data_IF_539413175745
#
_entry.id   IF_539413175745
#
_cell.length_a   1.000
_cell.length_b   1.000
_cell.length_c   1.000
_cell.angle_alpha   90.00
_cell.angle_beta   90.00
_cell.angle_gamma   90.00
#
_symmetry.space_group_name_H-M   'P 1'
#
loop_
_entity.id
_entity.type
_entity.pdbx_description
1 polymer ?
#
# COMPACT_ATOMS: atom_id res chain seq x y z
N UNK A 1 -25.49 -36.55 15.76
CA UNK A 1 -25.17 -35.09 15.53
C UNK A 1 -26.43 -33.95 16.17
N UNK A 2 -26.48 -33.19 17.26
CA UNK A 2 -27.67 -32.03 17.58
C UNK A 2 -27.23 -31.09 16.89
N UNK A 3 -29.00 -31.00 15.99
CA UNK A 3 -28.61 -29.61 15.14
C UNK A 3 -28.36 -28.38 15.74
N UNK A 4 -27.48 -27.70 15.49
CA UNK A 4 -27.38 -26.19 16.28
C UNK A 4 -29.44 -25.70 15.78
N UNK A 5 -29.74 -25.11 16.46
CA UNK A 5 -30.94 -24.45 16.77
C UNK A 5 -30.80 -22.99 15.89
N UNK A 6 -31.59 -22.39 15.58
CA UNK A 6 -31.03 -21.23 14.34
C UNK A 6 -30.60 -20.24 14.74
N UNK A 7 -30.97 -19.72 16.12
CA UNK A 7 -30.48 -18.81 16.90
C UNK A 7 -28.52 -19.22 17.51
N UNK A 8 -28.67 -20.14 17.51
CA UNK A 8 -27.17 -20.72 18.03
C UNK A 8 -26.12 -20.47 16.97
N UNK A 9 -27.01 -20.64 15.46
CA UNK A 9 -26.26 -20.87 14.20
C UNK A 9 -26.05 -19.27 13.88
N UNK A 10 -26.98 -18.56 14.16
CA UNK A 10 -26.63 -17.22 14.04
C UNK A 10 -26.06 -16.65 14.91
N UNK A 11 -25.44 -16.76 15.87
CA UNK A 11 -24.92 -16.53 16.96
C UNK A 11 -23.30 -16.42 16.28
N UNK A 12 -23.11 -18.11 16.10
CA UNK A 12 -21.80 -18.36 15.89
C UNK A 12 -20.97 -17.43 14.26
N UNK A 13 -22.53 -17.47 13.32
CA UNK A 13 -22.03 -16.33 12.38
C UNK A 13 -21.61 -14.95 12.42
N UNK A 14 -22.37 -14.74 13.40
CA UNK A 14 -22.24 -13.22 13.73
C UNK A 14 -20.71 -13.28 14.72
N UNK A 15 -19.99 -13.85 15.04
CA UNK A 15 -18.87 -14.32 15.86
C UNK A 15 -17.69 -14.48 14.95
N UNK A 16 -18.14 -15.11 13.81
CA UNK A 16 -17.03 -15.50 12.95
C UNK A 16 -16.86 -14.30 12.09
N UNK A 17 -18.30 -13.79 11.30
CA UNK A 17 -17.86 -12.46 10.44
C UNK A 17 -17.20 -11.42 11.71
N UNK A 18 -17.34 -10.99 12.67
CA UNK A 18 -16.70 -10.48 13.57
C UNK A 18 -15.06 -10.72 13.34
N UNK A 19 -14.78 -11.72 13.65
CA UNK A 19 -13.32 -12.28 13.73
C UNK A 19 -12.84 -11.88 12.15
N UNK A 20 -13.69 -12.26 10.79
CA UNK A 20 -13.01 -12.19 9.77
C UNK A 20 -12.74 -10.49 9.46
N UNK A 21 -13.79 -9.92 9.95
CA UNK A 21 -13.51 -8.17 9.91
C UNK A 21 -11.89 -7.67 10.67
N UNK A 22 -11.70 -8.08 11.93
CA UNK A 22 -10.91 -7.88 12.66
C UNK A 22 -9.45 -8.53 11.35
N UNK A 23 -9.65 -9.72 10.95
CA UNK A 23 -8.40 -10.65 10.01
C UNK A 23 -8.32 -9.26 9.05
N UNK A 24 -8.97 -8.93 8.36
CA UNK A 24 -8.90 -8.04 7.55
C UNK A 24 -8.42 -6.46 7.51
N UNK A 25 -9.03 -6.04 9.20
CA UNK A 25 -8.47 -4.65 8.96
C UNK A 25 -6.64 -5.09 9.31
N UNK A 26 -6.44 -6.23 10.22
CA UNK A 26 -4.98 -6.58 10.25
C UNK A 26 -4.36 -7.12 9.09
N UNK A 27 -4.75 -7.70 8.13
CA UNK A 27 -4.06 -7.68 6.83
C UNK A 27 -4.08 -6.15 5.98
N UNK A 28 -5.06 -5.30 6.24
CA UNK A 28 -5.02 -4.15 5.58
C UNK A 28 -3.37 -3.39 6.03
N UNK A 29 -4.15 -3.39 7.84
CA UNK A 29 -2.53 -2.47 8.64
C UNK A 29 -0.98 -3.22 8.02
N UNK A 30 -1.12 -4.51 7.99
CA UNK A 30 0.03 -5.10 7.66
C UNK A 30 0.77 -4.89 6.81
N UNK A 31 -0.35 -4.52 5.15
CA UNK A 31 0.17 -3.97 3.58
C UNK A 31 0.29 -2.61 4.10
N UNK A 32 -0.38 -1.61 4.68
CA UNK A 32 0.20 -0.41 4.72
C UNK A 32 1.39 0.06 5.54
N UNK A 33 1.38 -1.04 6.38
CA UNK A 33 3.21 -1.15 7.42
C UNK A 33 4.20 -1.32 6.03
N UNK A 34 3.92 -2.51 5.39
CA UNK A 34 4.89 -2.62 4.59
C UNK A 34 5.22 -1.40 3.19
N UNK A 35 4.08 -0.76 2.81
CA UNK A 35 4.44 0.16 2.03
C UNK A 35 4.56 1.74 2.54
N UNK A 36 4.64 1.49 4.08
CA UNK A 36 4.88 3.18 4.38
C UNK A 36 6.88 2.80 4.79
N UNK A 37 7.30 1.43 4.87
CA UNK A 37 8.81 0.95 5.03
C UNK A 37 9.29 1.46 4.12
N UNK A 38 8.93 1.64 2.61
CA UNK A 38 9.50 2.25 1.49
C UNK A 38 9.65 3.03 1.39
N UNK A 39 8.76 4.25 2.09
CA UNK A 39 8.72 5.61 2.14
C UNK A 39 9.75 5.97 2.53
N UNK A 40 10.52 5.10 3.85
CA UNK A 40 11.63 5.62 4.38
C UNK A 40 12.87 5.37 3.60
N UNK A 41 12.66 4.85 2.73
CA UNK A 41 13.99 4.48 1.66
C UNK A 41 14.15 5.75 0.59
N UNK A 42 13.21 6.47 0.43
CA UNK A 42 12.71 7.65 0.03
C UNK A 42 13.40 8.70 0.01
N UNK A 43 14.00 9.96 -0.70
CA UNK A 43 14.67 11.36 -0.84
C UNK A 43 13.15 11.61 -1.19
N UNK A 44 12.59 12.01 0.60
CA UNK A 44 11.56 13.06 0.11
C UNK A 44 11.80 14.35 0.84
N UNK A 45 12.92 14.82 0.86
CA UNK A 45 13.50 16.02 1.18
C UNK A 45 13.61 17.07 0.63
N UNK A 46 12.79 16.97 -0.01
CA UNK A 46 12.81 18.32 -2.08
C UNK A 46 10.88 18.11 -1.86
N UNK A 47 10.02 17.58 -0.83
CA UNK A 47 9.39 17.56 -0.65
C UNK A 47 8.51 17.81 0.27
N UNK A 48 7.47 18.96 0.64
CA UNK A 48 6.65 19.39 2.25
C UNK A 48 5.90 18.25 2.04
N UNK A 49 5.80 17.78 3.59
CA UNK A 49 4.92 16.67 4.39
C UNK A 49 3.21 16.70 3.66
N UNK A 50 3.02 18.41 3.27
CA UNK A 50 1.79 18.19 2.44
C UNK A 50 1.28 17.74 0.97
N UNK A 51 2.52 18.02 0.65
CA UNK A 51 2.97 17.70 -1.32
C UNK A 51 2.61 16.24 -1.20
N UNK A 52 3.81 15.21 -0.17
CA UNK A 52 4.25 14.06 -0.11
C UNK A 52 2.70 13.42 -0.11
N UNK A 53 1.90 13.61 0.67
CA UNK A 53 0.43 13.56 1.37
C UNK A 53 -0.33 13.52 0.12
N UNK A 54 -0.31 14.39 -0.47
CA UNK A 54 -0.71 15.06 -1.51
C UNK A 54 -1.04 14.18 -2.62
N UNK A 55 -0.02 14.26 -3.31
CA UNK A 55 0.92 13.06 -4.33
C UNK A 55 0.46 11.99 -4.19
N UNK A 56 0.32 11.01 -2.96
CA UNK A 56 0.25 10.00 -2.73
C UNK A 56 -1.44 9.69 -2.62
N UNK A 57 -2.56 10.40 -2.05
CA UNK A 57 -3.82 10.59 -2.28
C UNK A 57 -4.21 10.45 -3.82
N UNK A 58 -3.77 11.79 -4.63
CA UNK A 58 -4.00 11.53 -6.27
C UNK A 58 -3.65 10.35 -6.96
N UNK A 59 -2.37 9.39 -6.70
CA UNK A 59 -1.92 8.29 -7.46
C UNK A 59 -2.56 7.39 -6.97
N UNK A 60 -3.17 7.12 -5.73
CA UNK A 60 -3.80 6.56 -5.18
C UNK A 60 -5.47 6.07 -5.88
N UNK A 61 -5.71 7.09 -5.83
CA UNK A 61 -7.64 7.96 -6.22
C UNK A 61 -7.67 7.56 -7.62
N UNK A 62 -6.19 8.14 -8.56
CA UNK A 62 -5.82 7.68 -10.24
C UNK A 62 -5.82 6.05 -10.54
N UNK A 63 -5.15 5.57 -9.67
CA UNK A 63 -4.78 4.53 -9.65
C UNK A 63 -3.09 4.02 -10.25
N UNK A 64 -2.18 3.53 -9.74
CA UNK A 64 -0.96 3.13 -9.88
C UNK A 64 -0.33 3.07 -11.09
N UNK A 65 -0.79 2.60 -11.84
CA UNK A 65 -1.14 2.37 -13.21
C UNK A 65 -0.79 3.29 -14.03
N UNK A 66 -1.69 4.01 -14.26
CA UNK A 66 -2.37 5.45 -14.47
C UNK A 66 -1.57 6.25 -14.04
N UNK A 67 -1.48 6.70 -12.59
CA UNK A 67 -0.39 7.71 -12.23
C UNK A 67 1.27 7.47 -12.27
N UNK A 68 2.03 5.98 -12.68
CA UNK A 68 2.79 5.83 -13.77
C UNK A 68 3.03 5.99 -14.83
N UNK A 69 2.12 5.51 -15.65
CA UNK A 69 1.69 6.23 -16.97
C UNK A 69 2.51 7.72 -17.41
N UNK A 70 1.46 8.83 -16.72
CA UNK A 70 1.22 10.13 -16.32
C UNK A 70 2.70 10.39 -16.30
N UNK A 71 3.13 9.79 -15.06
CA UNK A 71 4.68 10.89 -14.58
C UNK A 71 5.74 10.74 -15.53
N UNK A 72 5.96 9.04 -15.83
CA UNK A 72 7.15 8.41 -16.32
C UNK A 72 7.66 9.28 -17.49
N UNK A 73 6.76 9.67 -18.41
CA UNK A 73 7.12 10.95 -19.60
C UNK A 73 7.66 12.16 -19.16
N UNK A 74 7.40 12.49 -17.85
CA UNK A 74 7.66 14.06 -17.51
C UNK A 74 8.97 14.02 -16.66
N UNK A 75 9.58 12.47 -16.59
CA UNK A 75 11.06 12.37 -15.71
C UNK A 75 11.79 12.30 -16.56
N UNK A 76 13.43 13.40 -16.11
CA UNK A 76 14.37 12.39 -16.93
C UNK A 76 14.25 11.36 -16.76
N UNK A 77 15.17 11.11 -18.15
CA UNK A 77 15.52 10.05 -17.99
C UNK A 77 16.49 9.54 -16.89
N UNK A 78 16.37 9.14 -16.06
CA UNK A 78 17.67 7.88 -15.53
C UNK A 78 18.29 7.09 -15.84
N UNK A 79 19.28 7.01 -16.62
CA UNK A 79 19.93 5.95 -17.43
C UNK A 79 20.97 5.90 -15.47
N UNK A 80 20.87 4.47 -15.24
CA UNK A 80 21.55 4.23 -14.14
C UNK A 80 23.15 4.72 -14.31
N UNK A 81 23.46 5.08 -13.25
CA UNK A 81 24.90 5.88 -13.67
C UNK A 81 25.99 5.25 -14.03
N UNK A 82 26.47 5.18 -15.31
CA UNK A 82 27.55 4.72 -16.14
C UNK A 82 28.62 4.60 -14.96
N UNK A 83 28.58 2.74 -15.00
CA UNK A 83 29.68 2.18 -14.06
C UNK A 83 31.40 3.62 -14.11
N UNK A 84 31.99 4.08 -13.40
CA UNK A 84 32.83 4.82 -13.54
C UNK A 84 33.62 3.39 -14.11
N UNK A 85 34.77 3.13 -15.05
CA UNK A 85 35.80 2.33 -15.64
C UNK A 85 36.60 2.49 -14.39
N UNK A 86 36.44 1.74 -13.48
CA UNK A 86 37.89 1.53 -12.67
C UNK A 86 39.80 2.03 -13.46
N UNK A 87 40.34 2.24 -13.46
CA UNK A 87 42.05 2.39 -14.05
C UNK A 87 42.49 1.80 -13.45
N UNK A 88 42.83 0.49 -14.11
CA UNK A 88 44.16 -0.41 -13.85
C UNK A 88 44.72 -0.84 -14.92
#
# INVERSE_FOLDING_TARGET
MPKLTERERLTELETRRRKLLEEIEAARLSLRSRYAAVIQELPVETLTERELRELVQLSIQLGGAAALAALRPLLPSQSPGKKAAAPR
#
